data_IF_614894532851
#
_entry.id   IF_614894532851
#
_cell.length_a   1.000
_cell.length_b   1.000
_cell.length_c   1.000
_cell.angle_alpha   90.00
_cell.angle_beta   90.00
_cell.angle_gamma   90.00
#
_symmetry.space_group_name_H-M   'P 1'
#
loop_
_entity.id
_entity.type
_entity.pdbx_description
1 polymer ?
#
# COMPACT_ATOMS: atom_id res chain seq x y z
N UNK A 1 -17.68 -7.03 -3.79
CA UNK A 1 -16.12 -6.73 -3.72
C UNK A 1 -16.32 -5.63 -2.32
N UNK A 2 -15.43 -6.05 -1.42
CA UNK A 2 -15.02 -5.01 -0.19
C UNK A 2 -13.88 -4.25 -0.63
N UNK A 3 -13.70 -3.38 0.47
CA UNK A 3 -12.76 -2.42 0.34
C UNK A 3 -11.16 -2.59 0.39
N UNK A 4 -10.72 -3.72 1.60
CA UNK A 4 -9.62 -3.93 0.66
C UNK A 4 -9.24 -4.64 -0.69
N UNK A 5 -9.69 -5.82 -0.38
CA UNK A 5 -9.46 -5.85 -2.08
C UNK A 5 -9.19 -5.17 -3.43
N UNK A 6 -10.21 -3.90 -3.35
CA UNK A 6 -10.38 -2.62 -3.59
C UNK A 6 -9.27 -1.90 -3.57
N UNK A 7 -8.37 -1.84 -2.45
CA UNK A 7 -7.43 -1.16 -2.17
C UNK A 7 -6.44 -1.90 -2.59
N UNK A 8 -6.14 -3.27 -2.73
CA UNK A 8 -5.55 -4.28 -3.41
C UNK A 8 -5.12 -4.12 -4.66
N UNK A 9 -6.67 -3.75 -5.59
CA UNK A 9 -6.73 -3.41 -7.18
C UNK A 9 -5.77 -1.90 -7.44
N UNK A 10 -6.22 -1.09 -6.43
CA UNK A 10 -5.80 0.05 -6.58
C UNK A 10 -4.52 -0.25 -6.95
N UNK A 11 -3.88 -0.94 -6.02
CA UNK A 11 -2.05 -0.66 -5.82
C UNK A 11 -1.76 -1.50 -7.09
N UNK A 12 -2.09 -2.55 -7.45
CA UNK A 12 -1.82 -3.64 -8.67
C UNK A 12 -1.81 -2.87 -9.57
N UNK A 13 -3.07 -1.99 -10.12
CA UNK A 13 -2.67 -1.27 -11.28
C UNK A 13 -1.82 -0.63 -11.58
N UNK A 14 -1.27 -0.06 -10.51
CA UNK A 14 -0.22 1.30 -10.14
C UNK A 14 1.09 0.26 -9.93
N UNK A 15 1.53 -0.75 -9.80
CA UNK A 15 2.62 -1.43 -9.53
C UNK A 15 2.86 -2.33 -10.09
N UNK A 16 4.08 -3.44 -9.50
CA UNK A 16 4.20 -5.05 -9.97
C UNK A 16 3.98 -5.88 -8.78
N UNK A 17 2.89 -5.18 -8.28
CA UNK A 17 2.50 -6.21 -6.58
C UNK A 17 1.15 -6.74 -6.88
N UNK A 18 1.51 -7.69 -6.70
CA UNK A 18 0.49 -8.70 -6.52
C UNK A 18 -0.48 -9.45 -5.64
N UNK A 19 -1.39 -9.27 -4.84
CA UNK A 19 -2.19 -9.85 -3.57
C UNK A 19 -2.56 -11.09 -3.64
N UNK A 20 -2.45 -12.44 -2.64
CA UNK A 20 -2.94 -13.28 -3.21
C UNK A 20 -3.50 -13.48 -1.39
N UNK A 21 -4.63 -14.14 -1.20
CA UNK A 21 -4.96 -14.59 -0.54
C UNK A 21 -4.92 -15.85 0.34
N UNK A 22 -4.31 -16.15 0.76
CA UNK A 22 -3.74 -17.42 1.66
C UNK A 22 -4.31 -17.98 3.30
N UNK A 23 -4.37 -18.97 3.38
CA UNK A 23 -4.80 -19.31 4.52
C UNK A 23 -3.91 -18.79 5.97
N UNK A 24 -3.98 -17.89 7.34
CA UNK A 24 -3.57 -17.30 7.70
C UNK A 24 -2.86 -18.54 8.91
N UNK A 25 -3.59 -19.41 9.15
CA UNK A 25 -3.10 -20.62 9.95
C UNK A 25 -1.90 -21.44 9.37
N UNK A 26 -1.98 -21.37 7.82
CA UNK A 26 -0.84 -22.12 7.41
C UNK A 26 0.31 -21.62 7.26
N UNK A 27 0.52 -19.90 6.83
CA UNK A 27 1.61 -19.34 6.59
C UNK A 27 1.62 -18.69 8.09
N UNK A 28 1.48 -19.00 8.97
CA UNK A 28 1.89 -18.67 10.67
C UNK A 28 2.96 -19.69 11.12
N UNK A 29 2.78 -21.13 10.55
CA UNK A 29 3.33 -21.85 10.78
C UNK A 29 5.29 -22.12 9.87
N UNK A 30 4.92 -21.25 9.32
CA UNK A 30 6.90 -21.00 8.11
C UNK A 30 7.55 -19.85 8.60
N UNK A 31 7.99 -20.14 8.77
CA UNK A 31 9.75 -19.46 9.46
C UNK A 31 10.12 -18.18 9.12
N UNK A 32 10.21 -17.96 7.78
CA UNK A 32 10.91 -17.29 6.51
C UNK A 32 9.79 -16.75 5.77
N UNK A 33 8.54 -16.13 6.18
CA UNK A 33 7.07 -15.19 5.48
C UNK A 33 7.32 -14.17 6.10
N UNK A 34 6.44 -13.26 5.31
CA UNK A 34 5.98 -12.17 5.91
C UNK A 34 5.11 -12.11 5.17
N UNK A 35 3.52 -11.55 5.55
CA UNK A 35 2.18 -11.98 5.09
C UNK A 35 1.61 -10.80 5.83
N UNK A 36 0.80 -10.03 4.90
CA UNK A 36 -0.67 -9.14 5.64
C UNK A 36 -1.30 -9.57 6.23
N UNK A 37 -1.89 -9.27 7.65
CA UNK A 37 -3.10 -9.85 8.14
C UNK A 37 -4.11 -8.33 8.56
N UNK A 38 -5.10 -8.73 7.64
CA UNK A 38 -6.15 -7.44 8.13
C UNK A 38 -7.24 -7.67 8.88
N UNK A 39 -7.33 -7.02 9.61
CA UNK A 39 -8.60 -6.54 10.85
C UNK A 39 -9.22 -5.36 10.75
N UNK A 40 -10.55 -5.56 11.55
CA UNK A 40 -11.12 -4.58 11.29
C UNK A 40 -11.21 -4.07 12.81
N UNK A 41 -11.31 -2.53 12.51
CA UNK A 41 -11.30 -1.52 14.13
C UNK A 41 -12.22 -0.69 13.90
N UNK A 42 -13.32 -0.49 15.09
CA UNK A 42 -14.23 0.26 15.51
C UNK A 42 -13.89 1.91 15.58
N UNK A 43 -12.70 2.30 15.67
CA UNK A 43 -12.13 3.51 15.79
C UNK A 43 -12.79 4.38 14.35
N UNK A 44 -12.83 5.09 15.26
CA UNK A 44 -13.50 6.52 13.97
C UNK A 44 -12.63 7.54 14.53
N UNK A 45 -11.37 7.43 14.47
CA UNK A 45 -10.17 8.58 14.63
C UNK A 45 -9.08 9.20 13.28
N UNK A 46 -9.63 8.07 12.50
CA UNK A 46 -8.94 7.59 11.46
C UNK A 46 -9.01 6.61 10.28
N UNK A 47 -8.51 6.59 9.45
CA UNK A 47 -8.33 5.26 8.07
C UNK A 47 -7.28 4.34 8.09
N UNK A 48 -6.02 6.02 8.08
CA UNK A 48 -4.85 5.26 8.76
C UNK A 48 -4.35 5.06 10.18
N UNK A 49 -3.98 3.96 10.91
CA UNK A 49 -3.60 3.84 12.05
C UNK A 49 -2.06 3.67 12.04
N UNK A 50 -1.43 4.56 12.62
CA UNK A 50 -0.22 4.13 13.17
C UNK A 50 0.11 2.64 13.84
N UNK A 51 0.69 1.55 13.38
CA UNK A 51 0.87 0.50 14.19
C UNK A 51 2.42 -0.36 13.87
N UNK A 52 3.30 -0.71 14.60
CA UNK A 52 4.53 -1.34 14.73
C UNK A 52 4.37 -2.56 14.29
N UNK A 53 4.92 -2.30 12.67
CA UNK A 53 4.77 -3.76 11.92
C UNK A 53 6.39 -4.70 12.51
N UNK A 54 6.34 -5.61 12.78
CA UNK A 54 7.74 -6.65 12.81
C UNK A 54 8.11 -6.54 11.76
N UNK A 55 9.62 -6.85 10.85
CA UNK A 55 10.52 -6.91 10.19
C UNK A 55 10.16 -8.45 9.32
N UNK A 56 9.58 -9.33 9.68
CA UNK A 56 9.07 -10.70 9.98
C UNK A 56 7.87 -11.03 10.12
N UNK A 57 7.31 -12.20 9.56
CA UNK A 57 5.79 -12.64 10.01
C UNK A 57 4.68 -12.18 10.06
N UNK A 58 3.93 -11.94 10.76
CA UNK A 58 2.25 -11.34 10.47
C UNK A 58 2.97 -9.92 10.41
N UNK A 59 2.63 -9.33 9.41
CA UNK A 59 2.17 -7.55 8.86
C UNK A 59 1.25 -7.23 9.40
N UNK A 60 0.36 -6.30 10.45
CA UNK A 60 -1.47 -6.27 10.46
C UNK A 60 -1.62 -4.83 9.69
N UNK A 61 -2.75 -5.08 9.42
CA UNK A 61 -3.43 -4.17 8.23
C UNK A 61 -4.98 -3.76 9.13
N UNK A 62 -4.52 -2.45 9.59
CA UNK A 62 -6.01 -2.10 10.58
C UNK A 62 -7.01 -1.13 9.37
N UNK A 63 -7.64 -1.81 9.15
CA UNK A 63 -8.98 -1.31 8.53
C UNK A 63 -10.26 -0.68 9.53
N UNK A 64 -10.41 0.48 9.51
CA UNK A 64 -11.56 1.13 9.84
C UNK A 64 -12.69 1.81 9.19
N UNK A 65 -13.95 2.08 10.05
CA UNK A 65 -14.94 3.08 9.18
C UNK A 65 -14.72 4.09 7.83
N UNK A 66 -13.98 4.52 8.41
CA UNK A 66 -13.16 5.83 7.63
C UNK A 66 -12.52 5.63 6.84
N UNK A 67 -12.09 4.21 6.37
CA UNK A 67 -11.57 3.40 4.99
C UNK A 67 -12.48 3.97 3.95
N UNK A 68 -13.05 4.64 3.60
CA UNK A 68 -13.86 4.98 2.21
C UNK A 68 -13.69 4.53 0.77
N UNK A 69 -12.46 4.84 0.72
CA UNK A 69 -11.78 4.86 -0.64
C UNK A 69 -10.71 3.65 -0.64
N UNK A 70 -11.25 3.21 -2.42
CA UNK A 70 -9.61 1.85 -2.59
C UNK A 70 -8.06 2.70 -2.60
N UNK A 71 -7.92 4.08 -2.56
CA UNK A 71 -6.59 4.67 -2.25
C UNK A 71 -6.56 4.81 -0.85
N UNK A 72 -7.19 5.02 -0.14
CA UNK A 72 -7.34 4.64 1.49
C UNK A 72 -6.74 3.24 2.11
N UNK A 73 -7.94 2.08 1.81
CA UNK A 73 -7.45 1.08 2.18
C UNK A 73 -5.89 0.82 1.37
N UNK A 74 -5.69 1.40 0.17
CA UNK A 74 -4.11 1.27 -0.59
C UNK A 74 -3.24 1.69 0.28
N UNK A 75 -3.41 2.46 0.93
CA UNK A 75 -2.49 3.52 1.78
C UNK A 75 -2.09 2.69 2.91
N UNK A 76 -3.24 2.56 3.86
CA UNK A 76 -3.34 1.54 4.63
C UNK A 76 -2.31 0.46 4.68
N UNK A 77 -2.26 -0.09 3.43
CA UNK A 77 -1.70 -1.52 3.13
C UNK A 77 -0.33 -1.69 3.10
N UNK A 78 0.11 -0.19 2.40
CA UNK A 78 1.39 0.31 1.71
C UNK A 78 2.09 0.54 3.50
N UNK A 79 1.59 1.21 4.17
CA UNK A 79 2.08 1.17 5.41
C UNK A 79 2.60 0.25 6.14
N UNK A 80 1.88 -1.24 6.30
CA UNK A 80 1.87 -2.34 6.90
C UNK A 80 3.10 -2.90 6.12
N UNK A 81 3.05 -2.55 4.47
CA UNK A 81 4.55 -3.07 3.31
C UNK A 81 5.79 -2.53 4.23
N UNK A 82 5.83 -1.33 5.11
CA UNK A 82 6.79 -0.57 5.92
C UNK A 82 7.32 0.98 5.11
N UNK A 83 6.29 1.43 3.88
CA UNK A 83 6.70 2.62 3.76
C UNK A 83 5.72 3.30 4.41
N UNK A 84 6.35 4.73 4.76
CA UNK A 84 5.91 5.79 6.13
C UNK A 84 6.12 6.68 5.09
N UNK A 85 5.57 7.82 5.27
CA UNK A 85 5.68 9.30 5.09
C UNK A 85 5.86 10.08 6.28
N UNK A 86 5.96 11.16 6.60
CA UNK A 86 6.18 12.04 7.91
C UNK A 86 5.52 13.10 7.04
N UNK A 87 4.96 13.94 7.94
CA UNK A 87 4.10 14.94 6.97
C UNK A 87 4.82 16.38 6.62
N UNK A 88 5.88 16.12 7.40
CA UNK A 88 7.16 17.25 6.98
C UNK A 88 8.55 17.14 6.25
N UNK A 89 8.21 16.34 5.56
CA UNK A 89 8.97 15.42 4.64
C UNK A 89 8.76 14.82 3.36
N UNK A 90 9.40 15.69 2.19
CA UNK A 90 9.03 15.22 1.00
C UNK A 90 8.54 13.87 0.71
N UNK A 91 7.96 13.61 -0.48
CA UNK A 91 7.70 12.13 -0.98
C UNK A 91 9.12 11.30 -1.08
N UNK A 92 8.93 10.03 -0.25
CA UNK A 92 10.70 9.67 -0.29
C UNK A 92 10.74 8.61 -2.24
N UNK A 93 10.52 8.79 -3.37
CA UNK A 93 10.38 8.57 -4.81
C UNK A 93 10.84 7.27 -4.67
N UNK A 94 12.02 6.91 -4.32
CA UNK A 94 12.83 5.98 -4.29
C UNK A 94 12.80 4.64 -3.29
N UNK A 95 12.23 5.18 -1.98
CA UNK A 95 11.77 3.93 -1.42
C UNK A 95 10.17 3.41 -1.69
N UNK A 96 9.42 4.08 -1.94
CA UNK A 96 7.90 4.11 -3.06
C UNK A 96 8.18 2.87 -3.96
N UNK A 97 9.22 3.45 -4.50
CA UNK A 97 9.49 2.67 -6.19
C UNK A 97 10.31 1.49 -5.76
N UNK A 98 11.58 0.91 -4.35
CA UNK A 98 11.78 -0.26 -4.19
C UNK A 98 10.83 -1.33 -3.98
N UNK A 99 9.47 -0.79 -3.20
CA UNK A 99 8.77 -1.19 -2.66
C UNK A 99 7.62 -1.92 -4.05
N UNK A 100 6.98 -0.73 -4.31
CA UNK A 100 6.09 -0.70 -5.35
C UNK A 100 6.83 -2.18 -6.79
N UNK A 101 7.74 -1.93 -7.43
CA UNK A 101 8.67 -2.49 -8.39
C UNK A 101 10.12 -3.04 -8.23
N UNK A 102 9.76 -4.25 -7.50
CA UNK A 102 11.15 -4.88 -7.26
C UNK A 102 11.26 -5.87 -8.52
N UNK A 103 12.95 -5.61 -7.91
CA UNK A 103 13.83 -6.17 -9.71
C UNK A 103 13.37 -7.43 -9.95
N UNK A 104 12.74 -8.52 -9.53
CA UNK A 104 11.90 -9.61 -9.94
C UNK A 104 10.60 -9.40 -10.93
N UNK A 105 10.07 -7.70 -11.08
CA UNK A 105 9.23 -8.08 -11.69
C UNK A 105 9.86 -7.55 -13.30
N UNK A 106 9.30 -8.53 -13.95
CA UNK A 106 9.34 -9.07 -15.75
C UNK A 106 9.22 -7.57 -16.16
N UNK A 107 7.85 -6.58 -15.75
CA UNK A 107 7.50 -6.04 -16.42
C UNK A 107 7.91 -4.40 -15.45
N UNK A 108 8.56 -4.40 -14.84
CA UNK A 108 9.49 -3.60 -14.09
C UNK A 108 9.65 -1.78 -14.97
N UNK A 109 10.18 -2.15 -16.16
CA UNK A 109 10.19 -0.68 -17.25
C UNK A 109 8.89 -0.35 -17.30
N UNK A 110 8.36 -1.36 -17.59
CA UNK A 110 6.49 -0.37 -18.17
C UNK A 110 6.11 0.01 -17.10
N UNK A 111 6.14 -0.92 -16.29
CA UNK A 111 4.99 -0.28 -14.98
C UNK A 111 5.97 0.51 -14.10
N UNK A 112 7.24 1.19 -14.03
CA UNK A 112 7.41 2.37 -13.72
C UNK A 112 7.33 3.74 -14.33
N UNK A 113 7.60 3.18 -16.17
CA UNK A 113 7.20 4.12 -16.87
C UNK A 113 5.98 4.83 -16.95
N UNK A 114 4.44 4.44 -16.51
CA UNK A 114 2.98 4.39 -16.02
C UNK A 114 3.18 5.61 -14.81
N UNK A 115 3.84 4.59 -14.14
CA UNK A 115 3.84 4.91 -12.75
C UNK A 115 4.17 6.54 -12.62
N UNK A 116 5.63 6.99 -13.22
CA UNK A 116 5.95 8.33 -13.47
C UNK A 116 5.32 9.06 -14.39
N UNK A 117 4.62 9.16 -15.69
CA UNK A 117 3.87 9.27 -16.48
C UNK A 117 2.76 10.07 -15.79
N UNK A 118 1.88 9.02 -14.91
CA UNK A 118 0.93 9.45 -13.65
C UNK A 118 0.69 10.27 -12.77
N UNK A 119 2.19 10.45 -11.87
CA UNK A 119 2.40 11.49 -11.01
C UNK A 119 2.65 12.31 -11.65
N UNK A 120 3.51 12.81 -12.80
CA UNK A 120 3.56 14.16 -13.51
C UNK A 120 2.13 14.85 -13.76
N UNK A 121 1.49 14.04 -13.97
CA UNK A 121 -0.17 14.54 -14.48
C UNK A 121 -0.87 14.73 -13.11
N UNK A 122 -0.64 14.04 -12.13
CA UNK A 122 -1.52 14.54 -10.83
C UNK A 122 -0.65 15.79 -10.06
N UNK A 123 0.89 16.30 -10.51
CA UNK A 123 1.39 17.34 -10.29
C UNK A 123 1.23 18.34 -10.81
N UNK A 124 0.45 18.26 -12.53
CA UNK A 124 -0.29 19.13 -13.11
C UNK A 124 -1.81 19.49 -12.86
N UNK A 125 -2.13 18.45 -12.05
CA UNK A 125 -3.56 18.66 -11.32
C UNK A 125 -3.88 19.63 -10.00
N UNK A 126 -2.77 19.68 -8.95
CA UNK A 126 -2.58 19.85 -7.71
C UNK A 126 -2.07 21.34 -8.23
N UNK A 127 -1.22 21.86 -9.39
CA UNK A 127 -0.71 22.86 -10.06
C UNK A 127 -1.81 24.11 -10.07
N UNK A 128 -2.77 23.25 -10.56
CA UNK A 128 -4.09 24.14 -11.77
C UNK A 128 -5.28 24.11 -10.70
N UNK A 129 -5.45 23.48 -9.23
CA UNK A 129 -6.49 23.64 -8.61
C UNK A 129 -6.33 24.62 -7.53
N UNK A 130 -4.98 24.98 -6.99
CA UNK A 130 -4.49 26.12 -6.36
C UNK A 130 -4.65 27.44 -6.76
N UNK A 131 -5.71 27.70 -7.21
CA UNK A 131 -6.34 29.30 -7.28
C UNK A 131 -7.39 29.23 -7.20
#
# INVERSE_FOLDING_TARGET
>A
MNIVQKGHEFIQERSCLHFREHDPVALARQTNITYLYYTFSEVLESCCLKFYNKPRGRRLVLITPLCKLPAQAGHATLHAMGLHHEKKFGFRDNEAKAVMFPDKCAQRIDALKIFEETLDDLSLQIHSNGR
#
